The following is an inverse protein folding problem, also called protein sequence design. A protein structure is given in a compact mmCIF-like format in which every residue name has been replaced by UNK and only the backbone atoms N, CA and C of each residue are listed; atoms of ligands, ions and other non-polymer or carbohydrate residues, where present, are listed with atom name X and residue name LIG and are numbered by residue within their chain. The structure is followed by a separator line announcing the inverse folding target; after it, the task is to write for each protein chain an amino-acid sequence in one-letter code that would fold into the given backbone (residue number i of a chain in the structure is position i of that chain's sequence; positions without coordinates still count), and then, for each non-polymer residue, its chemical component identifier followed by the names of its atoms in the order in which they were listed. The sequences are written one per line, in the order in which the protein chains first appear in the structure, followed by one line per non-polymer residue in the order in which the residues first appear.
data_IF_003681511255
#
_entry.id   IF_003681511255
#
_cell.length_a   1.000
_cell.length_b   1.000
_cell.length_c   1.000
_cell.angle_alpha   90.00
_cell.angle_beta   90.00
_cell.angle_gamma   90.00
#
_symmetry.space_group_name_H-M   'P 1'
#
loop_
_entity.id
_entity.type
_entity.pdbx_description
1 polymer ?
#
# COMPACT_ATOMS: atom_id res chain seq x y z
N UNK A 1 -0.93 -6.96 12.60
CA UNK A 1 -0.30 -6.69 11.48
C UNK A 1 1.04 -6.83 11.59
N UNK A 2 2.06 -7.32 12.97
CA UNK A 2 3.42 -7.02 13.41
C UNK A 2 4.38 -7.04 12.29
N UNK A 3 4.09 -8.48 11.17
CA UNK A 3 4.90 -8.71 10.15
C UNK A 3 5.19 -7.59 8.93
N UNK A 4 4.02 -6.88 8.64
CA UNK A 4 3.92 -6.04 7.62
C UNK A 4 5.14 -4.43 8.41
N UNK A 5 4.79 -4.55 9.37
CA UNK A 5 5.79 -3.37 9.87
C UNK A 5 7.29 -3.58 10.25
N UNK A 6 7.69 -5.39 9.84
CA UNK A 6 9.03 -5.13 9.74
C UNK A 6 9.90 -4.98 8.57
N UNK A 7 8.76 -4.92 7.80
CA UNK A 7 9.38 -5.10 6.04
C UNK A 7 9.66 -3.51 5.92
N UNK A 8 10.57 -3.81 4.90
CA UNK A 8 10.83 -2.20 4.12
C UNK A 8 10.00 -1.69 3.63
N UNK A 9 9.99 -0.42 2.64
CA UNK A 9 8.96 -0.21 1.81
C UNK A 9 9.28 -0.78 0.24
N UNK A 10 10.42 -1.18 0.22
CA UNK A 10 10.84 -1.77 -1.40
C UNK A 10 10.85 -3.68 -0.96
N UNK A 11 10.38 -4.11 0.41
CA UNK A 11 9.87 -5.59 0.25
C UNK A 11 8.38 -5.13 0.08
N UNK A 12 7.73 -4.01 0.71
CA UNK A 12 6.58 -3.95 0.45
C UNK A 12 5.79 -3.49 -1.34
N UNK A 13 6.97 -2.91 -2.21
CA UNK A 13 6.55 -2.63 -2.96
C UNK A 13 6.08 -3.92 -4.20
N UNK A 14 5.88 -5.09 -4.04
CA UNK A 14 5.78 -6.15 -5.26
C UNK A 14 4.51 -6.38 -4.44
N UNK A 15 4.05 -6.61 -3.41
CA UNK A 15 2.98 -6.68 -2.27
C UNK A 15 1.37 -5.67 -2.79
N UNK A 16 2.13 -4.39 -2.74
CA UNK A 16 1.17 -3.27 -2.78
C UNK A 16 0.95 -2.76 -4.40
N UNK A 17 2.00 -3.25 -5.52
CA UNK A 17 1.86 -3.02 -7.18
C UNK A 17 0.65 -4.15 -7.30
N UNK A 18 0.94 -5.22 -6.90
CA UNK A 18 -0.50 -6.15 -7.07
C UNK A 18 -1.88 -6.01 -6.91
N UNK A 19 -1.62 -5.41 -5.52
CA UNK A 19 -3.02 -4.61 -4.68
C UNK A 19 -3.30 -3.17 -6.00
N UNK A 20 -2.56 -2.87 -6.15
CA UNK A 20 -2.75 -1.49 -6.89
C UNK A 20 -2.95 -1.20 -7.90
N UNK A 21 -2.24 -2.16 -8.88
CA UNK A 21 -2.10 -2.25 -10.21
C UNK A 21 -2.65 -3.45 -10.56
N UNK A 22 -3.63 -3.38 -12.23
CA UNK A 22 -4.44 -4.70 -12.75
C UNK A 22 -2.42 -5.13 -13.74
N UNK A 23 -3.06 -6.63 -14.28
CA UNK A 23 -1.99 -6.92 -15.01
C UNK A 23 -1.61 -6.24 -15.91
N UNK A 24 -2.45 -5.19 -16.52
CA UNK A 24 -2.22 -4.26 -17.64
C UNK A 24 -1.76 -2.97 -16.99
N UNK A 25 -1.22 -3.05 -15.98
CA UNK A 25 -0.62 -1.89 -15.27
C UNK A 25 -1.62 -0.64 -14.84
N UNK A 26 -2.60 -0.40 -15.37
CA UNK A 26 -4.23 0.96 -14.88
C UNK A 26 -4.04 0.68 -13.41
N UNK A 27 -4.46 1.57 -13.32
CA UNK A 27 -4.65 1.93 -11.29
C UNK A 27 -5.98 1.02 -10.91
N UNK A 28 -6.01 0.17 -9.97
CA UNK A 28 -7.61 0.04 -9.67
C UNK A 28 -8.23 0.79 -8.42
N UNK A 29 -8.75 1.46 -9.07
CA UNK A 29 -9.39 2.65 -8.35
C UNK A 29 -10.85 2.32 -7.70
N UNK A 30 -10.89 1.18 -7.56
CA UNK A 30 -11.99 0.07 -6.62
C UNK A 30 -11.95 -0.33 -5.62
N UNK A 31 -9.92 -0.51 -5.22
CA UNK A 31 -9.85 -0.67 -4.20
C UNK A 31 -9.87 0.48 -3.16
N UNK A 32 -10.62 -0.05 -1.78
CA UNK A 32 -10.59 0.80 -0.52
C UNK A 32 -9.00 1.39 -0.38
N UNK A 33 -7.75 0.70 -0.40
CA UNK A 33 -6.58 1.44 -0.59
C UNK A 33 -6.14 2.40 -1.50
N UNK A 34 -6.41 2.46 -2.83
CA UNK A 34 -6.00 3.92 -3.31
C UNK A 34 -6.90 5.15 -3.10
N UNK A 35 -8.22 4.56 -2.06
CA UNK A 35 -8.73 5.58 -1.92
C UNK A 35 -8.46 6.10 -0.76
N UNK A 36 -7.64 5.18 -0.11
CA UNK A 36 -7.45 5.89 1.77
C UNK A 36 -6.59 7.07 2.24
N UNK A 37 -7.04 7.59 3.08
CA UNK A 37 -5.99 9.00 3.32
C UNK A 37 -4.82 8.64 3.54
N UNK A 38 -4.54 7.10 4.30
CA UNK A 38 -2.99 6.75 4.39
C UNK A 38 -2.36 6.67 3.07
N UNK A 39 -2.84 6.28 1.63
CA UNK A 39 -2.13 6.27 0.37
C UNK A 39 -1.77 7.34 -0.10
N UNK A 40 -3.07 8.31 0.23
CA UNK A 40 -2.95 9.60 -0.64
C UNK A 40 -1.44 10.79 0.13
N UNK A 41 -1.95 10.39 1.51
CA UNK A 41 -0.86 10.64 2.42
C UNK A 41 0.68 10.27 2.48
N UNK A 42 0.88 9.00 1.94
CA UNK A 42 2.37 8.50 2.34
C UNK A 42 2.65 8.38 0.84
N UNK A 43 1.80 7.58 -0.20
CA UNK A 43 2.06 7.61 -1.52
C UNK A 43 3.00 6.13 -1.58
N UNK A 44 3.91 5.97 -2.14
CA UNK A 44 5.01 5.01 -2.04
C UNK A 44 5.86 4.89 -0.98
N UNK A 45 5.39 4.99 0.41
CA UNK A 45 6.31 5.24 1.88
C UNK A 45 5.06 3.80 2.40
N UNK A 46 5.32 2.62 1.47
CA UNK A 46 4.20 1.36 2.04
C UNK A 46 4.35 1.09 3.49
N UNK A 47 5.60 1.45 4.21
CA UNK A 47 5.80 1.16 5.52
C UNK A 47 5.08 2.17 6.30
N UNK A 48 4.51 3.10 6.33
CA UNK A 48 3.89 4.04 6.98
C UNK A 48 2.14 3.20 7.41
N UNK A 49 1.75 2.74 6.70
CA UNK A 49 0.63 2.22 6.01
C UNK A 49 0.17 1.57 7.39
N UNK A 50 0.77 0.65 7.64
CA UNK A 50 0.12 -0.45 8.79
C UNK A 50 0.23 0.38 10.27
N UNK A 51 1.02 2.13 10.44
CA UNK A 51 0.24 2.55 11.34
C UNK A 51 -1.20 3.22 11.30
N UNK A 52 -2.07 2.29 11.81
CA UNK A 52 -3.46 3.15 12.13
C UNK A 52 -3.26 2.75 13.47
N UNK A 53 -3.21 3.70 14.16
CA UNK A 53 -3.18 4.48 15.53
C UNK A 53 -4.79 3.80 16.05
N UNK A 54 -4.75 3.00 16.81
CA UNK A 54 -6.05 2.06 17.25
C UNK A 54 -6.20 1.93 18.67
#
# INVERSE_FOLDING_TARGET
MEFLKRLSSNDLKDLFDALVYDEDGTLRMNEELTNSTEYKRYGSDYAKYPHKDR
#
